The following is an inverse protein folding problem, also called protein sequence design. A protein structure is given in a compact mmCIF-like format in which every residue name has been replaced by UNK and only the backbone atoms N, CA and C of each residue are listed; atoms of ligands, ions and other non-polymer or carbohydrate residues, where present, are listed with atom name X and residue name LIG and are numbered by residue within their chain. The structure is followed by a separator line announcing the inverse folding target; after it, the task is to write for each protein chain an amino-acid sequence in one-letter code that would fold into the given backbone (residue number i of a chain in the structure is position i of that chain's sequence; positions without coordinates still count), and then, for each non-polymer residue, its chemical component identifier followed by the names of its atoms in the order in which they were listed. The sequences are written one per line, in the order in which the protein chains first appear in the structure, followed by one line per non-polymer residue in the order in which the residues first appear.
data_IF_082031504907
#
_entry.id   IF_082031504907
#
_cell.length_a   1.000
_cell.length_b   1.000
_cell.length_c   1.000
_cell.angle_alpha   90.00
_cell.angle_beta   90.00
_cell.angle_gamma   90.00
#
_symmetry.space_group_name_H-M   'P 1'
#
loop_
_entity.id
_entity.type
_entity.pdbx_description
1 polymer ?
#
# COMPACT_ATOMS: atom_id res chain seq x y z
N UNK A 1 -5.13 -23.09 -34.67
CA UNK A 1 -5.44 -21.38 -33.85
C UNK A 1 -6.60 -22.23 -32.68
N UNK A 2 -5.99 -22.53 -31.55
CA UNK A 2 -6.62 -21.55 -30.50
C UNK A 2 -5.95 -21.68 -29.39
N UNK A 3 -4.86 -20.80 -29.08
CA UNK A 3 -3.71 -21.19 -27.64
C UNK A 3 -4.32 -20.68 -26.27
N UNK A 4 -5.50 -21.23 -26.02
CA UNK A 4 -6.29 -20.78 -24.53
C UNK A 4 -5.12 -21.16 -23.23
N UNK A 5 -4.71 -19.83 -23.26
CA UNK A 5 -3.66 -19.45 -22.31
C UNK A 5 -4.86 -19.49 -20.70
N UNK A 6 -4.62 -20.76 -19.75
CA UNK A 6 -5.13 -20.06 -18.44
C UNK A 6 -4.18 -19.58 -17.63
N UNK A 7 -4.37 -18.49 -17.45
CA UNK A 7 -3.71 -17.65 -16.53
C UNK A 7 -4.07 -18.41 -15.15
N UNK A 8 -3.05 -19.24 -14.54
CA UNK A 8 -3.28 -19.50 -13.25
C UNK A 8 -3.31 -18.59 -12.06
N UNK A 9 -4.03 -17.90 -11.63
CA UNK A 9 -4.22 -16.52 -10.65
C UNK A 9 -3.91 -17.75 -9.38
N UNK A 10 -2.62 -17.68 -8.91
CA UNK A 10 -1.99 -18.31 -7.70
C UNK A 10 -2.02 -17.04 -6.58
N UNK A 11 -3.93 -17.54 -6.11
CA UNK A 11 -4.34 -16.84 -4.88
C UNK A 11 -3.22 -17.95 -3.51
N UNK A 12 -1.95 -16.51 -3.03
CA UNK A 12 -1.50 -16.82 -2.22
C UNK A 12 -2.42 -16.79 -1.11
N UNK A 13 -2.96 -17.91 -0.26
CA UNK A 13 -3.24 -17.99 0.88
C UNK A 13 -2.44 -17.98 1.76
N UNK A 14 -1.91 -16.40 1.89
CA UNK A 14 -1.15 -16.39 3.42
C UNK A 14 -1.60 -16.07 4.60
N UNK A 15 -1.20 -16.99 5.47
CA UNK A 15 -1.47 -17.41 6.63
C UNK A 15 -1.59 -16.15 7.62
N UNK A 16 -2.10 -15.65 7.81
CA UNK A 16 -2.01 -14.10 9.23
C UNK A 16 -2.29 -15.15 10.27
N UNK A 17 -1.13 -14.94 10.94
CA UNK A 17 -1.12 -15.76 12.41
C UNK A 17 -1.82 -14.91 13.10
N UNK A 18 -2.69 -15.36 14.09
CA UNK A 18 -3.58 -14.27 14.89
C UNK A 18 -2.64 -14.15 16.35
N UNK A 19 -2.06 -13.06 16.10
CA UNK A 19 -1.83 -12.34 17.55
C UNK A 19 -2.75 -11.74 17.99
N UNK A 20 -3.69 -12.50 19.14
CA UNK A 20 -4.30 -11.73 19.60
C UNK A 20 -3.49 -11.08 21.23
N UNK A 21 -3.10 -9.74 20.57
CA UNK A 21 -2.80 -8.58 21.76
C UNK A 21 -4.22 -7.99 21.99
N UNK A 22 -3.53 -8.47 23.73
CA UNK A 22 -4.96 -7.85 24.69
C UNK A 22 -4.88 -6.71 24.78
N UNK A 23 -5.86 -5.84 24.58
CA UNK A 23 -6.00 -4.45 24.66
C UNK A 23 -6.01 -3.76 25.99
N UNK A 24 -5.36 -2.52 26.31
CA UNK A 24 -5.91 -1.75 26.57
C UNK A 24 -6.50 -0.16 26.17
N UNK A 25 -8.08 -0.37 26.37
CA UNK A 25 -8.76 0.81 26.34
C UNK A 25 -7.35 2.07 26.73
N UNK A 26 -7.52 2.70 26.12
CA UNK A 26 -6.98 4.72 25.70
C UNK A 26 -5.58 4.94 25.16
N UNK A 27 -5.85 4.93 23.69
CA UNK A 27 -4.73 5.08 22.82
C UNK A 27 -5.48 5.22 21.69
N UNK A 28 -5.76 6.57 21.31
CA UNK A 28 -6.18 6.28 19.72
C UNK A 28 -4.92 6.63 18.43
N UNK A 29 -3.89 6.47 19.34
CA UNK A 29 -2.37 6.41 18.47
C UNK A 29 -1.69 5.45 18.75
N UNK A 30 -2.41 4.03 19.24
CA UNK A 30 -1.97 2.99 19.13
C UNK A 30 -1.30 2.43 17.75
N UNK A 31 0.19 2.01 17.81
CA UNK A 31 -0.08 1.10 16.70
C UNK A 31 -0.73 -0.20 16.14
N UNK A 32 -1.75 -0.06 15.24
CA UNK A 32 -3.14 -0.97 14.77
C UNK A 32 -2.43 -1.54 13.61
N UNK A 33 -2.17 -2.89 13.81
CA UNK A 33 -1.98 -4.14 12.85
C UNK A 33 -3.35 -4.12 12.41
N UNK A 34 -3.30 -4.27 10.95
CA UNK A 34 -4.54 -4.89 10.12
C UNK A 34 -4.79 -5.83 9.31
N UNK A 35 -5.37 -6.30 9.20
CA UNK A 35 -5.55 -7.81 8.38
C UNK A 35 -5.29 -7.26 6.67
N UNK A 36 -4.41 -8.14 5.96
CA UNK A 36 -4.20 -8.12 4.86
C UNK A 36 -5.51 -7.95 4.05
N UNK A 37 -6.21 -8.84 4.32
CA UNK A 37 -7.52 -8.75 3.59
C UNK A 37 -9.01 -7.31 4.00
N UNK A 38 -8.17 -6.74 4.99
CA UNK A 38 -8.73 -5.21 5.38
C UNK A 38 -9.42 -4.30 4.04
N UNK A 39 -10.24 -3.90 4.05
CA UNK A 39 -10.66 -2.83 3.20
C UNK A 39 -9.69 -1.54 3.45
N UNK A 40 -9.03 -1.04 4.19
CA UNK A 40 -8.43 -0.72 4.03
C UNK A 40 -7.11 -1.37 3.23
N UNK A 41 -6.44 -1.94 3.63
CA UNK A 41 -5.50 -3.05 3.25
C UNK A 41 -5.37 -2.99 1.65
N UNK A 42 -6.92 -3.00 1.10
CA UNK A 42 -7.29 -3.53 -0.42
C UNK A 42 -7.26 -1.68 -0.77
N UNK A 43 -8.29 -0.99 -0.50
CA UNK A 43 -8.19 0.47 -0.62
C UNK A 43 -6.25 1.18 -1.13
N UNK A 44 -5.36 0.50 0.04
CA UNK A 44 -4.23 0.90 -0.23
C UNK A 44 -3.63 0.57 -1.33
N UNK A 45 -3.51 -1.50 -1.54
CA UNK A 45 -3.03 -2.13 -2.43
C UNK A 45 -3.55 -1.54 -3.72
N UNK A 46 -4.62 -1.15 -3.75
CA UNK A 46 -5.59 -0.67 -5.22
C UNK A 46 -4.94 0.28 -5.96
N UNK A 47 -4.82 1.75 -4.79
CA UNK A 47 -4.08 3.12 -4.94
C UNK A 47 -2.42 2.61 -5.69
N UNK A 48 -1.88 1.58 -4.96
CA UNK A 48 -0.24 1.25 -5.13
C UNK A 48 -0.27 0.45 -6.79
N UNK A 49 -1.17 -0.43 -6.67
CA UNK A 49 -1.31 -1.10 -8.27
C UNK A 49 -1.81 0.01 -9.48
N UNK A 50 -2.53 1.02 -9.19
CA UNK A 50 -2.57 2.53 -10.38
C UNK A 50 -1.60 3.09 -10.19
N UNK A 51 -0.49 2.91 -9.57
CA UNK A 51 0.88 3.68 -9.66
C UNK A 51 1.49 2.59 -10.45
N UNK A 52 1.49 1.28 -10.43
CA UNK A 52 2.20 0.56 -11.62
C UNK A 52 1.95 0.22 -13.02
N UNK A 53 0.32 1.02 -12.90
CA UNK A 53 0.23 0.71 -14.15
C UNK A 53 0.24 2.33 -14.99
N UNK A 54 0.26 3.74 -14.07
CA UNK A 54 1.10 4.91 -14.54
C UNK A 54 1.15 5.99 -13.51
N UNK A 55 2.20 6.29 -13.57
CA UNK A 55 2.55 7.56 -13.18
C UNK A 55 1.81 8.25 -12.91
N UNK A 56 0.96 8.84 -13.63
CA UNK A 56 0.05 9.59 -14.07
C UNK A 56 -1.18 9.59 -12.64
N UNK A 57 -1.63 8.37 -12.28
CA UNK A 57 -2.46 8.05 -11.24
C UNK A 57 -1.69 8.94 -9.57
N UNK A 58 -0.53 8.86 -9.83
CA UNK A 58 -0.39 9.52 -8.35
C UNK A 58 -0.41 10.75 -8.03
N UNK A 59 -0.73 11.96 -8.79
CA UNK A 59 -1.78 12.76 -8.71
C UNK A 59 -2.60 13.19 -8.33
N UNK A 60 -3.84 12.28 -8.71
CA UNK A 60 -5.21 11.68 -7.96
C UNK A 60 -5.11 11.10 -6.43
N UNK A 61 -3.72 10.51 -6.26
CA UNK A 61 -3.98 9.90 -5.09
C UNK A 61 -2.85 10.32 -4.02
N UNK A 62 -1.76 11.36 -4.64
CA UNK A 62 -1.24 12.20 -3.24
C UNK A 62 -2.15 13.09 -2.41
N UNK A 63 -1.68 13.35 -1.56
CA UNK A 63 -2.18 13.78 -0.31
C UNK A 63 -1.73 15.26 -0.53
N UNK A 64 -2.37 16.52 -0.26
CA UNK A 64 -2.20 18.02 -0.34
C UNK A 64 -0.81 18.23 0.67
N UNK A 65 -1.01 17.29 1.85
CA UNK A 65 0.16 17.53 2.96
C UNK A 65 1.20 17.21 2.58
N UNK A 66 1.47 16.09 1.69
CA UNK A 66 2.68 15.43 0.72
C UNK A 66 3.73 16.17 1.21
N UNK A 67 4.61 16.30 1.90
CA UNK A 67 6.17 17.22 2.10
C UNK A 67 6.78 16.99 0.48
N UNK A 68 7.10 17.88 -0.20
CA UNK A 68 7.93 18.08 -1.26
C UNK A 68 9.16 16.95 -1.75
N UNK A 69 9.87 16.41 -0.32
CA UNK A 69 10.75 15.39 -0.78
C UNK A 69 10.00 14.20 -0.70
N UNK A 70 8.94 14.01 -0.38
CA UNK A 70 7.91 12.81 0.27
C UNK A 70 7.25 12.62 -1.96
N UNK A 71 7.03 13.57 -2.33
CA UNK A 71 6.43 13.83 -3.74
C UNK A 71 7.53 13.24 -4.63
N UNK A 72 8.32 13.57 -4.62
CA UNK A 72 9.88 13.32 -5.29
C UNK A 72 10.37 11.88 -5.31
N UNK A 73 10.33 11.49 -4.06
CA UNK A 73 10.59 9.94 -3.57
C UNK A 73 9.24 9.27 -4.03
N UNK A 74 8.03 9.74 -4.17
CA UNK A 74 6.80 8.61 -4.38
C UNK A 74 7.08 8.79 -6.31
N UNK A 75 7.16 9.64 -6.94
CA UNK A 75 7.89 10.06 -8.22
C UNK A 75 8.59 8.87 -8.64
N UNK A 76 9.75 9.07 -8.03
CA UNK A 76 10.69 8.29 -8.23
C UNK A 76 10.40 6.61 -8.12
N UNK A 77 9.81 6.31 -6.79
CA UNK A 77 9.12 4.70 -6.24
C UNK A 77 8.12 4.29 -7.60
N UNK A 78 7.22 5.33 -7.94
CA UNK A 78 6.16 5.33 -9.01
C UNK A 78 6.84 4.87 -10.26
N UNK A 79 7.99 5.27 -10.88
CA UNK A 79 8.39 5.25 -12.43
C UNK A 79 9.42 3.44 -11.58
N UNK A 80 9.57 3.23 -10.77
CA UNK A 80 10.45 2.05 -10.47
C UNK A 80 9.07 1.19 -10.17
N UNK A 81 7.93 1.13 -9.77
CA UNK A 81 7.14 -0.26 -9.94
C UNK A 81 6.14 -0.34 -11.46
N UNK A 82 6.37 1.00 -12.36
CA UNK A 82 5.92 0.46 -13.35
C UNK A 82 6.97 -0.52 -14.32
N UNK A 83 8.10 -0.60 -13.80
CA UNK A 83 8.47 -1.69 -13.95
C UNK A 83 8.44 -2.77 -13.30
N UNK A 84 7.65 -3.02 -12.10
CA UNK A 84 7.45 -3.87 -11.21
C UNK A 84 6.77 -5.11 -12.05
N UNK A 85 6.73 -6.50 -11.77
CA UNK A 85 5.57 -7.25 -12.95
C UNK A 85 4.69 -7.59 -11.75
N UNK A 86 5.09 -7.88 -10.73
CA UNK A 86 4.15 -8.20 -9.40
C UNK A 86 4.19 -7.32 -8.35
N UNK A 87 3.25 -6.94 -7.75
CA UNK A 87 3.36 -6.47 -6.71
C UNK A 87 2.49 -7.23 -5.03
N UNK A 88 2.83 -6.82 -3.84
CA UNK A 88 2.20 -7.82 -3.04
C UNK A 88 2.06 -6.88 -1.83
N UNK A 89 0.80 -7.33 -1.19
CA UNK A 89 0.80 -6.49 0.10
C UNK A 89 1.55 -7.39 1.18
N UNK A 90 2.39 -7.25 1.79
CA UNK A 90 3.02 -8.01 2.83
C UNK A 90 3.07 -7.33 4.59
N UNK A 91 2.55 -5.90 4.66
CA UNK A 91 2.11 -5.18 5.75
C UNK A 91 1.48 -4.49 5.78
N UNK A 92 0.53 -4.44 6.47
CA UNK A 92 -0.41 -2.89 6.92
C UNK A 92 -0.95 -2.84 8.25
N UNK A 93 -0.06 -1.67 8.65
CA UNK A 93 -0.96 -1.27 10.12
C UNK A 93 -0.83 0.40 9.93
N UNK A 94 -1.77 0.65 10.78
CA UNK A 94 -1.95 2.10 11.48
C UNK A 94 -1.44 2.25 12.42
N UNK A 95 -0.71 3.59 12.35
CA UNK A 95 0.64 4.32 13.33
C UNK A 95 0.18 5.76 13.37
N UNK A 96 -0.68 5.84 14.16
CA UNK A 96 -1.23 7.01 14.92
C UNK A 96 -2.39 7.67 13.44
N UNK A 97 -2.08 9.01 12.90
CA UNK A 97 -3.15 9.37 11.99
C UNK A 97 -2.95 8.53 10.45
N UNK A 98 -1.22 8.13 10.40
CA UNK A 98 -1.26 7.69 8.87
C UNK A 98 -1.17 5.90 9.16
N UNK A 99 -1.81 5.24 7.45
CA UNK A 99 -1.60 4.22 7.68
C UNK A 99 0.09 3.39 6.55
N UNK A 100 0.44 2.90 7.49
CA UNK A 100 1.91 2.23 6.58
C UNK A 100 1.22 1.07 6.58
N UNK A 101 1.79 0.90 4.85
CA UNK A 101 1.90 -0.18 3.88
C UNK A 101 3.11 -0.80 3.44
N UNK A 102 3.35 -2.15 3.96
CA UNK A 102 4.81 -2.24 3.09
C UNK A 102 4.35 -3.13 2.24
N UNK A 103 4.84 -3.11 0.53
CA UNK A 103 4.62 -4.30 -0.04
C UNK A 103 6.41 -4.49 -0.80
N UNK A 104 6.05 -5.43 -1.12
CA UNK A 104 7.14 -6.13 -2.11
C UNK A 104 6.62 -6.24 -3.41
N UNK A 105 7.89 -5.74 -4.32
CA UNK A 105 7.48 -5.42 -5.82
C UNK A 105 8.93 -5.89 -6.42
N UNK A 106 8.28 -6.93 -7.21
CA UNK A 106 9.39 -7.39 -7.90
C UNK A 106 9.59 -7.31 -9.80
N UNK A 107 10.96 -6.69 -9.83
CA UNK A 107 12.45 -6.67 -8.97
C UNK A 107 12.66 -5.48 -8.39
N UNK A 108 11.67 -4.72 -7.86
CA UNK A 108 12.34 -3.27 -7.46
C UNK A 108 12.47 -3.07 -5.63
N UNK A 109 11.65 -4.49 -4.97
CA UNK A 109 12.46 -4.52 -3.68
C UNK A 109 11.13 -4.41 -2.79
N UNK A 110 11.18 -4.01 -1.59
CA UNK A 110 10.48 -3.77 -0.89
C UNK A 110 10.03 -2.17 -0.58
N UNK A 111 8.81 -1.89 -0.33
CA UNK A 111 8.62 -0.82 -0.31
C UNK A 111 7.66 -0.40 0.53
N UNK A 112 8.35 0.99 1.24
CA UNK A 112 6.85 1.16 2.81
C UNK A 112 5.94 2.65 2.27
N UNK A 113 5.12 2.49 2.04
CA UNK A 113 4.02 3.72 1.88
C UNK A 113 3.50 4.40 3.32
N UNK A 114 3.22 5.35 3.14
CA UNK A 114 2.68 6.00 4.12
C UNK A 114 1.26 6.42 3.98
N UNK A 115 -0.18 6.28 3.97
CA UNK A 115 -1.12 6.71 3.25
C UNK A 115 -1.77 7.94 4.57
N UNK A 116 -2.24 8.61 4.65
CA UNK A 116 -3.51 9.30 5.55
C UNK A 116 -4.55 9.53 4.81
N UNK A 117 -5.80 9.15 5.55
CA UNK A 117 -7.15 9.50 5.23
C UNK A 117 -7.57 11.23 5.18
N UNK A 118 -8.01 11.66 3.98
CA UNK A 118 -8.30 13.25 3.76
C UNK A 118 -9.66 13.50 4.48
N UNK A 119 -10.01 14.59 4.57
CA UNK A 119 -11.26 15.19 4.97
C UNK A 119 -12.49 14.49 4.99
N UNK A 120 -12.42 14.02 3.81
CA UNK A 120 -13.48 12.95 2.84
C UNK A 120 -13.36 11.50 3.45
N UNK A 121 -12.49 11.13 4.05
CA UNK A 121 -12.07 9.64 4.52
C UNK A 121 -11.49 8.94 3.60
N UNK A 122 -11.02 9.24 2.67
CA UNK A 122 -10.28 8.93 1.32
C UNK A 122 -9.01 8.91 1.54
N UNK A 123 -7.83 7.40 1.17
CA UNK A 123 -6.83 7.21 1.54
C UNK A 123 -5.45 7.99 0.05
N UNK A 124 -5.09 9.15 0.93
CA UNK A 124 -3.70 9.82 -0.07
C UNK A 124 -2.45 9.33 0.30
N UNK A 125 -1.52 9.54 -0.39
CA UNK A 125 -0.36 8.64 -0.05
C UNK A 125 0.06 10.44 0.29
N UNK A 126 1.02 10.00 1.07
CA UNK A 126 1.60 11.16 1.70
C UNK A 126 3.06 10.93 1.85
N UNK A 127 3.55 9.46 1.74
CA UNK A 127 4.98 9.23 1.67
C UNK A 127 5.25 8.25 1.27
N UNK A 128 6.75 7.67 0.83
CA UNK A 128 7.21 6.52 0.61
C UNK A 128 8.94 6.58 1.34
N UNK A 129 9.13 4.97 1.50
CA UNK A 129 10.41 4.79 2.47
C UNK A 129 10.90 3.47 1.51
N UNK A 130 12.25 3.00 1.26
CA UNK A 130 12.35 1.75 1.20
C UNK A 130 13.71 0.95 2.24
#
# INVERSE_FOLDING_TARGET
MSRTQLIILVVAVVAVGISVFTRPKDNEFADRELALDSSEAKAALAIIEKLTESTNHLAAHLSADAPPIARQKLLQISQQLTQASTVKLKEVSWRGEYLSVAVTCSPAGEHWFYLAEDEEGQLKLLGVQQ
#
